data_IF_280428194030
#
_entry.id   IF_280428194030
#
_cell.length_a   1.000
_cell.length_b   1.000
_cell.length_c   1.000
_cell.angle_alpha   90.00
_cell.angle_beta   90.00
_cell.angle_gamma   90.00
#
_symmetry.space_group_name_H-M   'P 1'
#
loop_
_entity.id
_entity.type
_entity.pdbx_description
1 polymer ?
#
# COMPACT_ATOMS: atom_id res chain seq x y z
N UNK A 1 6.56 24.74 25.40
CA UNK A 1 7.48 24.52 24.66
C UNK A 1 6.78 23.37 23.71
N UNK A 2 6.60 23.85 22.58
CA UNK A 2 5.64 23.65 21.63
C UNK A 2 6.54 22.78 20.29
N UNK A 3 5.59 21.47 20.81
CA UNK A 3 6.59 20.14 20.08
C UNK A 3 5.82 20.22 18.36
N UNK A 4 6.44 21.01 17.28
CA UNK A 4 5.90 20.89 16.22
C UNK A 4 5.88 19.57 15.45
N UNK A 5 5.04 19.06 16.11
CA UNK A 5 4.73 17.44 14.96
C UNK A 5 5.24 17.97 13.53
N UNK A 6 5.69 17.09 12.97
CA UNK A 6 6.01 16.99 11.53
C UNK A 6 5.01 16.09 10.67
N UNK A 7 4.49 16.63 10.05
CA UNK A 7 3.14 15.73 9.18
C UNK A 7 4.23 15.15 8.49
N UNK A 8 3.70 13.36 9.02
CA UNK A 8 4.08 12.36 8.41
C UNK A 8 3.20 12.94 6.66
N UNK A 9 4.34 12.43 5.80
CA UNK A 9 3.62 12.35 4.34
C UNK A 9 3.43 10.74 4.54
N UNK A 10 2.26 10.41 3.59
CA UNK A 10 2.07 8.93 3.45
C UNK A 10 2.49 8.59 2.51
N UNK A 11 3.88 8.10 2.39
CA UNK A 11 4.59 7.41 1.54
C UNK A 11 3.71 6.30 0.39
N UNK A 12 3.82 6.03 -0.73
CA UNK A 12 3.48 5.20 -1.50
C UNK A 12 3.36 3.44 -1.32
N UNK A 13 4.68 3.37 -0.47
CA UNK A 13 5.13 1.77 0.29
C UNK A 13 3.97 1.42 1.34
N UNK A 14 3.77 2.92 1.92
CA UNK A 14 3.19 2.47 3.55
C UNK A 14 1.69 2.47 3.39
N UNK A 15 1.20 2.93 2.33
CA UNK A 15 -0.08 2.17 0.92
C UNK A 15 -0.17 1.00 1.13
N UNK A 16 0.93 0.58 -0.03
CA UNK A 16 1.20 -0.82 -0.29
C UNK A 16 1.35 -1.62 1.15
N UNK A 17 2.35 -1.66 1.75
CA UNK A 17 2.54 -2.74 3.06
C UNK A 17 0.69 -2.75 3.56
N UNK A 18 0.25 -1.64 4.31
CA UNK A 18 -1.33 -1.56 4.60
C UNK A 18 -2.13 -2.73 3.81
N UNK A 19 -2.39 -2.35 2.61
CA UNK A 19 -3.07 -3.17 2.04
C UNK A 19 -2.47 -4.36 1.39
N UNK A 20 -1.40 -4.61 1.37
CA UNK A 20 -1.09 -6.00 1.54
C UNK A 20 -1.23 -6.79 2.60
N UNK A 21 -1.19 -6.08 3.89
CA UNK A 21 -1.35 -6.51 5.25
C UNK A 21 -2.88 -7.04 5.26
N UNK A 22 -3.51 -6.13 4.88
CA UNK A 22 -5.09 -6.40 4.87
C UNK A 22 -5.66 -7.77 4.36
N UNK A 23 -4.92 -7.69 2.74
CA UNK A 23 -5.02 -8.80 1.79
C UNK A 23 -4.52 -9.92 2.40
N UNK A 24 -3.25 -9.91 2.46
CA UNK A 24 -2.77 -11.34 3.26
C UNK A 24 -3.82 -12.21 4.29
N UNK A 25 -3.86 -11.25 5.21
CA UNK A 25 -4.82 -11.28 6.52
C UNK A 25 -6.26 -12.63 5.85
N UNK A 26 -7.01 -11.66 5.36
CA UNK A 26 -8.18 -12.32 4.30
C UNK A 26 -8.18 -13.45 3.31
N UNK A 27 -6.76 -13.26 2.86
CA UNK A 27 -6.83 -14.13 1.58
C UNK A 27 -5.96 -15.33 1.66
N UNK A 28 -5.29 -15.08 3.19
CA UNK A 28 -4.23 -16.17 3.25
C UNK A 28 -2.89 -16.48 2.48
N UNK A 29 -2.47 -15.58 1.14
CA UNK A 29 -1.11 -15.32 0.53
C UNK A 29 -0.21 -14.47 1.04
N UNK A 30 0.71 -14.67 0.78
CA UNK A 30 2.04 -13.64 1.57
C UNK A 30 1.93 -12.31 1.15
N UNK A 31 2.35 -11.67 2.27
CA UNK A 31 2.10 -10.13 1.86
C UNK A 31 3.15 -9.84 0.47
N UNK A 32 4.30 -10.53 0.60
CA UNK A 32 5.67 -10.26 -0.62
C UNK A 32 5.04 -10.71 -1.82
N UNK A 33 4.39 -11.38 -2.07
CA UNK A 33 3.66 -11.93 -3.53
C UNK A 33 2.28 -10.73 -3.30
N UNK A 34 1.77 -10.15 -2.59
CA UNK A 34 0.47 -9.11 -2.88
C UNK A 34 1.05 -7.52 -3.52
N UNK A 35 2.39 -7.76 -2.49
CA UNK A 35 3.18 -6.13 -2.84
C UNK A 35 3.56 -6.26 -4.13
N UNK A 36 4.34 -7.29 -4.69
CA UNK A 36 4.89 -7.78 -5.80
C UNK A 36 3.81 -7.48 -7.13
N UNK A 37 2.27 -7.96 -6.67
CA UNK A 37 1.26 -7.69 -7.52
C UNK A 37 0.86 -6.18 -8.19
N UNK A 38 0.92 -5.51 -6.62
CA UNK A 38 0.52 -3.66 -6.34
C UNK A 38 1.51 -3.23 -6.90
N UNK A 39 2.91 -3.33 -7.47
CA UNK A 39 3.79 -3.01 -7.59
C UNK A 39 3.73 -3.25 -8.85
N UNK A 40 3.36 -3.94 -9.74
CA UNK A 40 3.31 -4.45 -11.10
C UNK A 40 1.77 -3.97 -11.68
N UNK A 41 2.52 -3.06 -12.97
CA UNK A 41 1.83 -1.87 -13.82
C UNK A 41 0.24 -2.81 -14.40
N UNK A 42 0.73 -4.20 -14.67
CA UNK A 42 -0.24 -5.30 -15.45
C UNK A 42 -1.16 -5.31 -14.69
N UNK A 43 -2.29 -3.95 -14.60
CA UNK A 43 -3.87 -3.82 -13.92
C UNK A 43 -5.21 -4.16 -15.15
N UNK A 44 -5.99 -4.82 -14.44
CA UNK A 44 -7.00 -5.13 -15.48
C UNK A 44 -7.82 -3.80 -15.53
N UNK A 45 -7.67 -2.90 -14.58
CA UNK A 45 -8.80 -1.83 -15.12
C UNK A 45 -7.70 -0.48 -14.51
N UNK A 46 -6.56 -0.04 -15.57
CA UNK A 46 -6.35 1.18 -15.90
C UNK A 46 -6.25 2.23 -15.14
N UNK A 47 -7.70 2.44 -14.71
CA UNK A 47 -8.33 3.82 -14.35
C UNK A 47 -8.12 3.69 -12.37
N UNK A 48 -7.98 2.60 -12.45
CA UNK A 48 -8.22 2.21 -10.46
C UNK A 48 -6.20 2.09 -10.36
N UNK A 49 -6.03 3.38 -9.63
CA UNK A 49 -5.08 3.75 -8.99
C UNK A 49 -5.00 3.16 -7.13
N UNK A 50 -3.99 2.91 -6.52
CA UNK A 50 -4.02 3.31 -5.11
C UNK A 50 -3.63 5.11 -4.70
N UNK A 51 -4.07 5.36 -3.36
CA UNK A 51 -3.77 6.82 -3.34
C UNK A 51 -2.41 7.47 -3.78
N UNK A 52 -2.09 8.85 -4.03
CA UNK A 52 -0.75 8.92 -4.28
C UNK A 52 -0.39 9.91 -3.59
#
# INVERSE_FOLDING_TARGET
MSTKESVKTVSKAMIYRAVASSTAIETGVATKEIEKKLKSSNRRFAHISLAN
#
